data_IF_900207759492
#
_entry.id   IF_900207759492
#
_cell.length_a   1.000
_cell.length_b   1.000
_cell.length_c   1.000
_cell.angle_alpha   90.00
_cell.angle_beta   90.00
_cell.angle_gamma   90.00
#
_symmetry.space_group_name_H-M   'P 1'
#
loop_
_entity.id
_entity.type
_entity.pdbx_description
1 polymer ?
#
# COMPACT_ATOMS: atom_id res chain seq x y z
N UNK A 1 -16.04 -4.92 18.59
CA UNK A 1 -17.22 -3.98 18.30
C UNK A 1 -16.16 -2.41 17.52
N UNK A 2 -16.75 -2.56 16.22
CA UNK A 2 -16.01 -1.09 15.65
C UNK A 2 -15.78 -0.54 16.54
N UNK A 3 -14.83 0.40 16.25
CA UNK A 3 -14.22 1.50 16.92
C UNK A 3 -15.19 2.46 16.60
N UNK A 4 -16.38 3.22 17.35
CA UNK A 4 -17.15 4.24 17.42
C UNK A 4 -16.82 5.22 16.63
N UNK A 5 -15.50 6.18 16.52
CA UNK A 5 -15.71 7.02 15.98
C UNK A 5 -15.29 6.64 13.94
N UNK A 6 -15.05 5.58 13.85
CA UNK A 6 -15.59 5.35 12.50
C UNK A 6 -16.58 5.19 12.06
N UNK A 7 -17.50 4.96 12.78
CA UNK A 7 -18.80 4.40 12.75
C UNK A 7 -19.40 5.86 12.78
N UNK A 8 -19.21 6.85 13.59
CA UNK A 8 -19.39 8.40 13.22
C UNK A 8 -18.65 9.52 12.00
N UNK A 9 -17.14 8.74 12.10
CA UNK A 9 -17.04 9.33 10.55
C UNK A 9 -18.28 8.67 9.08
N UNK A 10 -18.14 7.64 9.81
CA UNK A 10 -19.25 7.14 8.29
C UNK A 10 -20.36 7.86 8.19
N UNK A 11 -21.43 7.86 9.17
CA UNK A 11 -22.41 8.63 9.16
C UNK A 11 -22.50 9.82 8.92
N UNK A 12 -21.55 11.11 9.16
CA UNK A 12 -21.80 12.59 8.74
C UNK A 12 -20.56 11.99 7.61
N UNK A 13 -19.76 11.45 6.80
CA UNK A 13 -19.88 11.57 5.16
C UNK A 13 -21.08 10.85 4.59
N UNK A 14 -21.70 10.19 5.07
CA UNK A 14 -23.10 9.81 4.47
C UNK A 14 -23.74 10.93 4.08
N UNK A 15 -24.05 11.72 5.76
CA UNK A 15 -25.23 12.79 5.89
C UNK A 15 -24.87 13.56 4.86
N UNK A 16 -23.41 13.81 4.90
CA UNK A 16 -22.78 15.06 3.72
C UNK A 16 -23.02 14.92 2.32
N UNK A 17 -23.37 13.71 1.77
CA UNK A 17 -23.62 13.08 0.44
C UNK A 17 -22.05 13.10 -0.15
N UNK A 18 -21.20 12.89 0.91
CA UNK A 18 -19.27 13.24 0.71
C UNK A 18 -18.81 11.30 0.63
N UNK A 19 -20.12 10.18 0.69
CA UNK A 19 -19.59 8.98 0.50
C UNK A 19 -19.47 8.55 -0.64
N UNK A 20 -18.54 7.80 -1.16
CA UNK A 20 -19.22 7.29 -2.57
C UNK A 20 -20.18 6.72 -2.63
N UNK A 21 -20.66 7.29 -4.03
CA UNK A 21 -22.12 7.28 -4.24
C UNK A 21 -21.77 6.56 -6.37
N UNK A 22 -22.90 5.54 -6.27
CA UNK A 22 -23.02 5.20 -7.53
C UNK A 22 -23.01 6.09 -8.61
N UNK A 23 -22.11 6.33 -9.79
CA UNK A 23 -22.41 7.27 -10.80
C UNK A 23 -21.14 8.72 -10.11
N UNK A 24 -20.71 8.74 -9.34
CA UNK A 24 -19.69 9.48 -9.20
C UNK A 24 -18.62 9.39 -10.18
N UNK A 25 -17.80 10.61 -10.69
CA UNK A 25 -17.12 10.40 -11.43
C UNK A 25 -15.77 10.37 -11.01
N UNK A 26 -15.04 9.86 -11.36
CA UNK A 26 -12.70 9.42 -10.52
C UNK A 26 -13.07 10.53 -10.45
N UNK A 27 -12.85 11.62 -11.04
CA UNK A 27 -12.66 13.20 -10.62
C UNK A 27 -12.91 13.30 -9.50
N UNK A 28 -14.23 13.33 -8.91
CA UNK A 28 -14.88 13.44 -7.78
C UNK A 28 -14.33 12.24 -6.69
N UNK A 29 -14.35 11.25 -7.18
CA UNK A 29 -13.46 10.69 -6.05
C UNK A 29 -12.26 10.54 -5.76
N UNK A 30 -11.20 10.96 -6.78
CA UNK A 30 -10.15 11.31 -6.73
C UNK A 30 -9.73 12.82 -5.49
N UNK A 31 -10.85 13.46 -5.63
CA UNK A 31 -10.60 15.02 -5.17
C UNK A 31 -11.15 14.48 -3.57
N UNK A 32 -12.21 14.08 -3.24
CA UNK A 32 -12.85 13.40 -1.58
C UNK A 32 -11.66 12.58 -1.27
N UNK A 33 -11.03 11.72 -1.89
CA UNK A 33 -9.80 11.21 -1.34
C UNK A 33 -8.92 12.12 -0.64
N UNK A 34 -8.43 12.92 -1.65
CA UNK A 34 -6.80 13.91 -1.19
C UNK A 34 -7.50 14.58 0.12
N UNK A 35 -8.56 15.32 -0.46
CA UNK A 35 -9.63 16.25 0.71
C UNK A 35 -9.68 15.11 2.36
N UNK A 36 -9.84 14.32 2.02
CA UNK A 36 -9.59 13.48 3.46
C UNK A 36 -8.13 12.94 4.41
N UNK A 37 -7.36 12.72 3.57
CA UNK A 37 -6.12 13.05 3.84
C UNK A 37 -5.36 13.64 4.14
N UNK A 38 -5.82 14.90 3.40
CA UNK A 38 -5.16 16.44 4.02
C UNK A 38 -5.58 16.77 5.24
N UNK A 39 -6.65 16.25 5.85
CA UNK A 39 -7.90 16.32 7.20
C UNK A 39 -7.60 15.33 7.97
N UNK A 40 -7.39 14.21 7.83
CA UNK A 40 -7.61 13.29 8.58
C UNK A 40 -5.95 12.78 8.84
N UNK A 41 -5.02 12.81 8.09
CA UNK A 41 -3.88 12.12 7.49
C UNK A 41 -3.00 12.50 9.25
N UNK A 42 -1.66 12.06 9.34
CA UNK A 42 -0.74 12.06 10.19
C UNK A 42 -0.26 13.55 10.71
N UNK A 43 -0.03 13.93 11.48
CA UNK A 43 0.41 14.89 11.77
C UNK A 43 1.88 15.20 10.97
N UNK A 44 2.32 17.29 10.35
CA UNK A 44 3.45 17.14 9.84
C UNK A 44 4.66 16.94 10.58
N UNK A 45 5.59 16.19 9.70
CA UNK A 45 7.07 16.40 10.18
C UNK A 45 8.29 17.08 10.14
N UNK A 46 8.52 17.74 10.33
CA UNK A 46 9.46 18.91 10.01
C UNK A 46 11.22 18.26 9.55
N UNK A 47 11.32 17.34 10.17
CA UNK A 47 12.99 16.49 10.58
C UNK A 47 12.97 15.78 9.21
N UNK A 48 13.02 16.09 8.03
CA UNK A 48 12.40 14.91 6.82
C UNK A 48 12.90 15.97 5.64
N UNK A 49 13.77 15.78 4.83
CA UNK A 49 13.90 16.29 3.85
C UNK A 49 13.41 15.38 2.66
N UNK A 50 12.86 16.13 1.27
CA UNK A 50 11.86 15.59 0.89
C UNK A 50 13.06 16.29 -0.77
N UNK A 51 13.06 15.09 -1.56
CA UNK A 51 13.45 15.20 -3.34
C UNK A 51 12.66 14.94 -3.78
N UNK A 52 11.81 15.32 -4.90
CA UNK A 52 11.17 14.79 -6.40
C UNK A 52 12.49 14.38 -7.16
N UNK A 53 12.10 12.76 -7.89
CA UNK A 53 12.92 12.32 -9.01
C UNK A 53 11.49 12.19 -9.91
N UNK A 54 12.34 11.77 -11.01
CA UNK A 54 11.78 11.05 -12.12
C UNK A 54 12.44 9.65 -12.17
N UNK A 55 11.10 8.82 -12.41
CA UNK A 55 11.69 7.09 -12.93
C UNK A 55 11.35 7.17 -14.27
N UNK A 56 11.83 6.42 -15.14
CA UNK A 56 11.49 6.16 -16.54
C UNK A 56 11.47 4.49 -16.13
N UNK A 57 10.00 4.54 -17.46
CA UNK A 57 9.25 3.47 -17.20
C UNK A 57 10.11 2.29 -18.28
N UNK A 58 9.70 1.30 -18.64
CA UNK A 58 10.09 0.43 -20.00
C UNK A 58 9.24 0.66 -20.97
N UNK A 59 8.20 1.47 -21.23
CA UNK A 59 7.48 1.96 -22.47
C UNK A 59 7.56 2.94 -22.43
N UNK A 60 8.74 4.05 -22.04
CA UNK A 60 9.57 5.33 -22.03
C UNK A 60 8.51 6.76 -21.79
N UNK A 61 7.67 6.23 -20.86
CA UNK A 61 7.18 6.92 -20.14
C UNK A 61 8.05 7.56 -18.32
N UNK A 62 7.42 8.32 -17.77
CA UNK A 62 8.44 8.80 -16.37
C UNK A 62 7.40 8.95 -15.18
N UNK A 63 7.68 8.31 -14.69
CA UNK A 63 6.83 8.64 -12.88
C UNK A 63 7.55 9.54 -12.15
N UNK A 64 6.86 10.39 -11.61
CA UNK A 64 7.53 11.33 -9.97
C UNK A 64 7.38 10.45 -9.07
N UNK A 65 8.43 10.75 -8.02
CA UNK A 65 8.22 10.02 -7.09
C UNK A 65 9.25 11.00 -5.57
N UNK A 66 8.77 10.86 -4.30
CA UNK A 66 9.02 11.48 -3.43
C UNK A 66 9.93 11.02 -2.76
N UNK A 67 11.37 11.13 -2.85
CA UNK A 67 12.34 10.90 -2.00
C UNK A 67 12.79 11.48 -0.36
N UNK A 68 11.60 10.56 0.66
CA UNK A 68 12.11 10.96 1.75
C UNK A 68 13.49 10.81 2.85
N UNK A 69 14.05 11.82 2.98
CA UNK A 69 14.85 11.23 3.89
C UNK A 69 15.35 11.94 5.43
N UNK A 70 15.20 11.44 6.45
CA UNK A 70 15.41 12.19 7.82
C UNK A 70 16.83 13.11 7.74
N UNK A 71 16.73 13.88 8.31
CA UNK A 71 17.42 15.15 8.21
C UNK A 71 18.80 14.76 9.25
N UNK A 72 19.92 14.86 8.86
CA UNK A 72 21.50 14.31 9.20
C UNK A 72 21.85 12.98 9.47
N UNK A 73 21.00 12.02 8.29
CA UNK A 73 21.21 11.12 8.27
C UNK A 73 22.31 10.60 7.57
N UNK A 74 23.26 9.37 8.22
CA UNK A 74 24.67 9.28 7.07
C UNK A 74 24.21 8.56 6.27
N UNK A 75 24.97 8.52 5.17
CA UNK A 75 24.66 7.27 3.91
C UNK A 75 25.55 6.06 4.11
N UNK A 76 25.46 4.99 3.29
CA UNK A 76 24.02 4.84 2.94
C UNK A 76 22.93 4.25 4.00
N UNK A 77 21.46 5.44 3.29
CA UNK A 77 20.63 4.54 4.09
C UNK A 77 19.98 3.26 3.42
N UNK A 78 18.99 2.82 4.66
CA UNK A 78 18.09 1.35 4.09
C UNK A 78 17.06 2.51 3.47
N UNK A 79 16.32 1.83 2.55
CA UNK A 79 14.57 2.39 1.94
C UNK A 79 13.90 1.88 1.65
N UNK A 80 12.51 1.85 2.16
CA UNK A 80 11.41 1.67 2.17
C UNK A 80 10.65 2.20 0.82
N UNK A 81 10.47 1.19 -0.71
CA UNK A 81 9.88 1.70 -1.65
C UNK A 81 8.59 1.33 -1.16
N UNK A 82 7.51 2.66 -1.57
CA UNK A 82 6.06 2.62 -1.01
C UNK A 82 5.24 3.23 -1.96
N UNK A 83 4.41 2.65 -1.82
CA UNK A 83 3.15 2.20 -2.86
C UNK A 83 2.40 2.76 -2.27
N UNK A 84 1.03 4.16 -2.42
CA UNK A 84 -0.19 4.48 -2.29
C UNK A 84 -1.26 3.39 -2.60
N UNK A 85 -2.55 3.76 -1.60
CA UNK A 85 -3.77 2.97 -2.14
C UNK A 85 -4.46 3.52 -2.54
N UNK A 86 -5.90 3.10 -2.90
CA UNK A 86 -6.51 3.88 -3.89
C UNK A 86 -7.36 2.83 -4.82
N UNK A 87 -7.27 1.59 -4.66
CA UNK A 87 -7.57 0.46 -5.95
C UNK A 87 -7.12 0.60 -6.90
N UNK A 88 -5.98 1.58 -7.10
CA UNK A 88 -5.09 1.27 -8.39
C UNK A 88 -5.89 2.50 -9.30
N UNK A 89 -6.91 3.59 -8.63
CA UNK A 89 -7.88 4.52 -9.51
C UNK A 89 -7.34 5.82 -8.92
N UNK A 90 -7.51 5.57 -7.49
CA UNK A 90 -7.47 6.75 -6.64
C UNK A 90 -6.18 7.38 -5.93
N UNK A 91 -5.91 8.39 -5.58
CA UNK A 91 -4.52 8.16 -4.50
C UNK A 91 -3.57 9.20 -5.10
N UNK A 92 -2.46 9.35 -4.98
CA UNK A 92 -1.07 10.18 -5.36
C UNK A 92 0.31 10.19 -4.10
N UNK A 93 0.61 10.96 -4.62
CA UNK A 93 1.87 11.10 -4.13
C UNK A 93 2.10 12.00 -3.33
N UNK A 94 1.32 13.02 -2.98
CA UNK A 94 0.96 14.51 -2.81
C UNK A 94 0.32 14.47 -1.01
N UNK A 95 -0.99 13.78 -1.72
CA UNK A 95 -1.82 13.53 -0.30
C UNK A 95 -1.05 12.48 0.69
N UNK A 96 -0.28 11.20 0.13
CA UNK A 96 0.24 10.77 0.86
C UNK A 96 1.78 11.32 1.52
N UNK A 97 2.07 12.33 1.12
CA UNK A 97 3.45 12.70 1.86
C UNK A 97 3.30 12.89 3.34
N UNK A 98 1.85 12.87 3.96
CA UNK A 98 1.72 12.88 5.72
C UNK A 98 2.53 11.90 6.07
N UNK A 99 1.90 11.18 5.52
CA UNK A 99 2.29 9.41 5.94
C UNK A 99 3.47 8.94 5.72
N UNK A 100 3.98 9.24 4.41
CA UNK A 100 5.32 8.39 4.11
C UNK A 100 6.50 9.77 4.72
N UNK A 101 6.39 10.80 4.95
CA UNK A 101 6.95 11.42 5.68
C UNK A 101 7.09 11.00 7.38
N UNK A 102 6.34 10.53 7.60
CA UNK A 102 6.07 9.82 8.90
C UNK A 102 6.90 8.68 9.14
N UNK A 103 6.84 7.93 7.87
CA UNK A 103 7.91 6.80 7.84
C UNK A 103 8.97 6.99 8.21
N UNK A 104 9.20 7.94 7.05
CA UNK A 104 11.23 8.04 7.07
C UNK A 104 11.43 8.51 8.21
N UNK A 105 10.14 9.70 8.91
CA UNK A 105 11.06 9.98 10.58
C UNK A 105 10.99 8.84 11.54
N UNK A 106 9.90 7.96 11.90
CA UNK A 106 9.82 6.67 12.80
C UNK A 106 10.68 6.02 12.35
N UNK A 107 11.02 5.33 11.41
CA UNK A 107 12.05 4.18 11.27
C UNK A 107 13.31 4.65 11.09
N UNK A 108 13.53 6.30 10.60
CA UNK A 108 15.22 6.31 10.53
C UNK A 108 15.33 6.06 9.41
N UNK A 109 14.93 5.68 7.81
CA UNK A 109 15.45 5.15 6.98
C UNK A 109 14.78 6.24 6.00
N UNK A 110 15.29 5.74 4.30
CA UNK A 110 15.00 6.52 3.64
C UNK A 110 13.61 5.73 2.99
N UNK A 111 12.70 6.75 2.27
CA UNK A 111 11.32 5.99 1.65
C UNK A 111 11.20 7.01 0.26
N UNK A 112 11.09 6.21 -0.59
CA UNK A 112 10.93 6.66 -1.61
C UNK A 112 9.27 5.90 -2.39
N UNK A 113 8.39 7.19 -2.16
CA UNK A 113 7.21 7.28 -2.89
C UNK A 113 6.71 7.18 -4.33
N UNK A 114 6.21 6.58 -4.85
CA UNK A 114 5.96 6.37 -6.38
C UNK A 114 4.74 6.66 -6.82
N UNK A 115 4.64 7.78 -7.73
CA UNK A 115 3.33 7.96 -8.66
C UNK A 115 3.35 7.27 -9.77
N UNK A 116 2.50 6.18 -9.42
CA UNK A 116 2.32 4.88 -10.84
C UNK A 116 0.89 5.28 -11.10
N UNK A 117 1.42 4.86 -12.27
CA UNK A 117 0.03 5.07 -12.91
C UNK A 117 -1.83 4.52 -13.22
N UNK A 118 -2.55 5.36 -12.82
CA UNK A 118 -3.79 5.09 -12.29
C UNK A 118 -4.66 4.64 -13.45
N UNK A 119 -5.55 3.88 -13.02
CA UNK A 119 -7.11 3.77 -14.13
C UNK A 119 -8.19 4.50 -13.92
N UNK A 120 -8.83 4.93 -14.80
CA UNK A 120 -8.96 4.45 -15.82
C UNK A 120 -8.15 4.98 -16.98
N UNK A 121 -7.37 5.75 -17.11
CA UNK A 121 -6.16 6.28 -18.13
C UNK A 121 -5.13 5.17 -18.39
N UNK A 122 -4.93 4.77 -17.35
CA UNK A 122 -3.73 3.71 -17.75
C UNK A 122 -4.32 2.16 -16.40
N UNK A 123 -5.18 1.36 -17.33
CA UNK A 123 -5.82 0.07 -16.73
C UNK A 123 -4.36 -1.30 -16.51
N UNK A 124 -4.92 -1.84 -15.59
CA UNK A 124 -3.91 -3.19 -15.66
C UNK A 124 -3.40 -3.68 -16.83
N UNK A 125 -1.91 -4.11 -17.46
CA UNK A 125 -1.34 -4.46 -15.88
C UNK A 125 -0.17 -2.86 -15.58
N UNK A 126 -0.64 -1.93 -15.97
CA UNK A 126 0.44 -0.76 -16.24
C UNK A 126 0.99 -0.30 -14.65
N UNK A 127 -0.05 -0.45 -13.52
CA UNK A 127 0.38 -0.39 -12.39
C UNK A 127 1.47 -1.25 -11.92
N UNK A 128 1.48 -2.16 -12.10
CA UNK A 128 2.30 -3.32 -11.85
C UNK A 128 3.54 -3.33 -12.51
N UNK A 129 3.58 -2.97 -13.70
CA UNK A 129 4.73 -3.15 -14.62
C UNK A 129 5.43 -1.60 -13.80
N UNK A 130 4.97 -0.56 -13.67
CA UNK A 130 5.28 0.59 -12.78
C UNK A 130 6.17 0.42 -11.74
N UNK A 131 5.40 -0.49 -10.70
CA UNK A 131 5.83 -1.21 -9.66
C UNK A 131 7.46 -1.99 -9.70
N UNK A 132 7.26 -2.53 -10.80
CA UNK A 132 8.56 -3.01 -11.21
C UNK A 132 9.85 -2.22 -11.89
N UNK A 133 9.55 -1.25 -12.60
CA UNK A 133 10.35 -0.40 -13.23
C UNK A 133 11.01 0.17 -11.88
N UNK A 134 10.30 0.92 -11.27
CA UNK A 134 10.60 1.95 -9.73
C UNK A 134 11.35 1.05 -8.92
N UNK A 135 11.31 -0.48 -9.08
CA UNK A 135 12.35 -0.92 -8.31
C UNK A 135 13.53 -1.30 -8.46
N UNK A 136 13.50 -1.92 -10.22
CA UNK A 136 14.46 -1.90 -10.87
C UNK A 136 15.25 -1.02 -11.14
N UNK A 137 14.75 0.63 -11.32
CA UNK A 137 15.37 1.59 -11.17
C UNK A 137 15.89 2.04 -9.66
N UNK A 138 15.54 1.70 -8.89
CA UNK A 138 16.05 1.85 -7.80
C UNK A 138 17.22 1.11 -6.77
N UNK A 139 17.32 -0.05 -7.45
CA UNK A 139 18.36 -0.93 -7.13
C UNK A 139 19.65 -0.58 -8.26
N UNK A 140 18.93 0.08 -9.48
CA UNK A 140 20.49 0.56 -10.25
C UNK A 140 20.83 1.64 -9.56
N UNK A 141 20.24 2.73 -9.33
CA UNK A 141 20.48 4.26 -8.64
C UNK A 141 20.56 4.44 -7.53
N UNK A 142 20.56 3.37 -6.35
CA UNK A 142 20.52 3.51 -4.83
C UNK A 142 21.75 3.83 -4.58
N UNK A 143 22.99 3.95 -4.92
CA UNK A 143 24.22 3.98 -4.66
C UNK A 143 24.34 5.70 -4.71
N UNK A 144 23.88 6.10 -6.39
CA UNK A 144 23.92 7.62 -6.65
C UNK A 144 23.24 8.50 -6.03
N UNK A 145 22.04 7.49 -5.53
CA UNK A 145 21.39 7.98 -4.58
C UNK A 145 21.43 8.01 -2.80
N UNK A 146 22.31 7.70 -2.15
CA UNK A 146 22.87 7.60 -1.37
C UNK A 146 22.60 6.31 -0.24
N UNK A 147 21.86 5.64 -0.89
CA UNK A 147 20.62 4.22 -0.62
C UNK A 147 21.79 3.02 -0.74
N UNK A 148 21.41 2.32 -0.07
CA UNK A 148 21.85 0.52 0.16
C UNK A 148 20.97 -0.40 -0.68
N UNK A 149 21.59 -0.57 -2.01
CA UNK A 149 20.95 -1.46 -2.89
C UNK A 149 20.61 -2.91 -2.18
N UNK A 150 20.99 -3.41 -0.96
CA UNK A 150 20.86 -4.84 -1.00
C UNK A 150 19.80 -4.92 0.95
N UNK A 151 19.73 -3.41 1.17
CA UNK A 151 18.40 -2.88 2.15
C UNK A 151 17.13 -2.49 1.96
N UNK A 152 16.87 -2.68 0.39
CA UNK A 152 15.43 -1.99 0.21
C UNK A 152 14.29 -3.31 0.69
N UNK A 153 13.31 -2.23 1.47
CA UNK A 153 12.34 -3.28 1.65
C UNK A 153 10.97 -2.47 0.58
N UNK A 154 9.98 -2.90 0.60
CA UNK A 154 8.76 -3.06 -0.49
C UNK A 154 7.18 -3.00 0.60
N UNK A 155 6.60 -1.81 0.46
CA UNK A 155 5.47 -1.83 1.00
C UNK A 155 4.39 -1.07 0.64
N UNK A 156 3.19 -1.07 1.23
CA UNK A 156 2.39 -0.18 0.99
C UNK A 156 0.68 -0.82 1.34
N UNK A 157 0.06 0.17 0.79
CA UNK A 157 -1.46 0.64 2.17
C UNK A 157 -2.76 0.07 0.88
N UNK A 158 -3.29 -1.02 1.09
CA UNK A 158 -4.51 -1.87 0.08
C UNK A 158 -4.31 -1.88 -1.21
N UNK A 159 -4.24 -1.59 -2.27
CA UNK A 159 -4.07 -1.56 -3.29
C UNK A 159 -2.39 -1.70 -3.70
N UNK A 160 -1.79 -0.61 -3.05
CA UNK A 160 -0.10 -0.53 -3.08
C UNK A 160 0.17 -1.63 -2.18
N UNK A 161 0.07 -2.23 -1.31
CA UNK A 161 0.40 -3.18 -0.78
C UNK A 161 0.21 -4.59 -1.56
N UNK A 162 -0.77 -4.38 -2.49
CA UNK A 162 -1.07 -5.62 -3.50
C UNK A 162 0.16 -5.53 -4.65
N UNK A 163 0.93 -4.65 -4.92
CA UNK A 163 1.61 -3.73 -5.62
C UNK A 163 3.18 -4.35 -4.60
N UNK A 164 3.11 -3.96 -3.50
CA UNK A 164 4.75 -4.57 -2.96
C UNK A 164 4.54 -6.27 -3.06
N UNK A 165 3.55 -6.70 -2.23
CA UNK A 165 3.26 -8.53 -2.25
C UNK A 165 3.80 -8.86 -3.54
N UNK A 166 3.59 -8.31 -4.90
CA UNK A 166 3.58 -8.53 -6.37
C UNK A 166 5.64 -8.52 -6.48
N UNK A 167 5.84 -7.01 -6.02
CA UNK A 167 7.50 -7.22 -6.52
C UNK A 167 7.56 -8.18 -5.34
N UNK A 168 7.42 -8.36 -3.92
CA UNK A 168 8.19 -9.86 -3.28
C UNK A 168 8.17 -11.34 -4.40
N UNK A 169 6.59 -11.28 -4.86
CA UNK A 169 6.24 -12.68 -5.70
C UNK A 169 7.07 -13.05 -6.55
N UNK A 170 7.39 -11.52 -7.53
CA UNK A 170 7.97 -12.24 -8.83
C UNK A 170 8.60 -10.95 -9.55
N UNK A 171 9.56 -10.60 -8.26
CA UNK A 171 10.61 -9.48 -8.52
C UNK A 171 11.86 -10.27 -9.35
N UNK A 172 12.50 -11.43 -8.81
CA UNK A 172 13.23 -12.47 -9.84
C UNK A 172 12.99 -13.25 -11.39
N UNK A 173 11.23 -13.08 -11.45
CA UNK A 173 11.00 -13.52 -12.77
C UNK A 173 11.32 -12.23 -13.72
N UNK A 174 11.07 -11.11 -13.42
CA UNK A 174 11.00 -10.00 -13.93
C UNK A 174 12.88 -9.12 -14.05
N UNK A 175 14.00 -10.25 -13.58
CA UNK A 175 15.02 -10.24 -13.72
C UNK A 175 15.65 -9.12 -12.41
N UNK A 176 14.97 -9.16 -11.25
CA UNK A 176 15.09 -8.22 -10.05
C UNK A 176 15.87 -8.80 -9.10
N UNK A 177 16.13 -8.05 -8.15
CA UNK A 177 16.70 -8.81 -6.87
C UNK A 177 15.45 -8.64 -5.78
N UNK A 178 15.22 -9.59 -5.09
CA UNK A 178 14.24 -9.66 -3.90
C UNK A 178 14.11 -8.63 -2.93
N UNK A 179 13.52 -8.09 -2.80
CA UNK A 179 13.20 -7.03 -1.58
C UNK A 179 13.72 -7.66 -0.38
N UNK A 180 14.41 -6.95 0.84
CA UNK A 180 14.68 -8.04 1.62
C UNK A 180 13.96 -7.63 2.73
N UNK A 181 12.50 -6.79 2.56
CA UNK A 181 11.26 -7.18 3.70
C UNK A 181 10.07 -6.84 3.09
N UNK A 182 9.08 -6.69 3.33
CA UNK A 182 7.70 -6.32 3.08
C UNK A 182 7.16 -5.78 3.96
N UNK A 183 6.55 -4.79 3.91
CA UNK A 183 5.26 -4.06 4.83
C UNK A 183 3.96 -3.92 3.97
N UNK A 184 3.04 -4.95 4.47
CA UNK A 184 1.85 -4.93 3.70
C UNK A 184 0.59 -4.30 4.62
N UNK A 185 0.23 -3.71 4.69
CA UNK A 185 -1.24 -2.74 5.00
C UNK A 185 -2.64 -3.13 4.18
N UNK A 186 -3.40 -4.11 4.87
CA UNK A 186 -4.22 -4.39 4.12
C UNK A 186 -4.85 -5.03 2.58
N UNK A 187 -3.13 -5.51 1.80
CA UNK A 187 -3.57 -5.43 0.94
C UNK A 187 -4.93 -6.33 -0.26
N UNK A 188 -5.06 -6.20 -0.91
CA UNK A 188 -5.90 -7.24 -1.82
C UNK A 188 -4.81 -8.31 -2.47
N UNK A 189 -5.00 -9.68 -1.95
CA UNK A 189 -4.15 -10.70 -2.07
C UNK A 189 -4.81 -11.60 -3.39
N UNK A 190 -5.93 -11.30 -3.60
CA UNK A 190 -6.78 -12.62 -4.64
C UNK A 190 -7.78 -11.98 -4.99
N UNK A 191 -8.01 -11.31 -6.91
CA UNK A 191 -8.78 -10.97 -7.50
C UNK A 191 -10.15 -11.63 -7.65
N UNK A 192 -10.04 -12.99 -7.03
CA UNK A 192 -11.12 -14.06 -7.53
C UNK A 192 -12.56 -13.80 -6.26
N UNK A 193 -12.21 -12.87 -5.36
CA UNK A 193 -13.12 -12.68 -4.21
C UNK A 193 -13.55 -13.99 -3.64
N UNK A 194 -13.19 -15.05 -3.69
CA UNK A 194 -13.45 -16.20 -3.08
C UNK A 194 -13.30 -16.14 -1.10
N UNK A 195 -12.75 -15.26 -0.72
CA UNK A 195 -12.91 -15.59 0.69
C UNK A 195 -14.28 -14.93 1.46
N UNK A 196 -14.89 -15.38 2.67
CA UNK A 196 -16.46 -15.62 3.74
C UNK A 196 -15.57 -13.39 3.62
N UNK A 197 -14.90 -12.80 4.47
CA UNK A 197 -14.93 -12.22 4.93
C UNK A 197 -15.80 -10.74 3.95
N UNK A 198 -15.66 -11.14 2.08
CA UNK A 198 -15.76 -10.31 1.26
C UNK A 198 -17.12 -10.13 1.66
N UNK A 199 -17.79 -10.74 1.80
CA UNK A 199 -19.47 -11.08 2.10
C UNK A 199 -20.04 -10.92 3.52
N UNK A 200 -18.76 -10.86 4.64
CA UNK A 200 -19.15 -10.67 5.73
C UNK A 200 -19.23 -9.25 6.46
N UNK A 201 -18.61 -8.55 5.58
CA UNK A 201 -18.30 -7.26 5.74
C UNK A 201 -18.82 -6.37 4.57
N UNK A 202 -20.01 -6.32 4.14
CA UNK A 202 -20.39 -5.83 2.38
C UNK A 202 -21.35 -4.83 3.03
N UNK A 203 -21.74 -4.03 4.42
CA UNK A 203 -22.50 -3.08 4.80
C UNK A 203 -21.73 -2.28 5.99
N UNK A 204 -21.68 -0.85 6.12
CA UNK A 204 -21.54 -0.09 6.99
C UNK A 204 -20.18 0.52 6.97
N UNK A 205 -18.98 -0.01 6.08
CA UNK A 205 -17.96 0.10 6.30
C UNK A 205 -17.42 0.82 4.97
N UNK A 206 -16.10 1.09 5.04
CA UNK A 206 -15.73 2.10 4.38
C UNK A 206 -15.00 1.63 2.57
N UNK A 207 -14.92 -0.21 2.63
CA UNK A 207 -15.05 -0.62 1.43
C UNK A 207 -15.72 -1.31 1.40
N UNK A 208 -16.99 -0.53 0.35
CA UNK A 208 -18.29 -1.49 -0.08
C UNK A 208 -18.12 -2.34 -0.57
N UNK A 209 -18.95 -3.08 -1.78
CA UNK A 209 -19.21 -3.83 -2.59
C UNK A 209 -18.93 -3.57 -3.95
N UNK A 210 -19.93 -1.83 -3.41
CA UNK A 210 -19.91 -1.18 -4.65
C UNK A 210 -19.08 -0.20 -5.01
N UNK A 211 -18.16 -0.23 -4.31
CA UNK A 211 -16.87 1.02 -4.04
C UNK A 211 -15.77 -0.29 -4.84
N UNK A 212 -15.30 -1.46 -4.39
CA UNK A 212 -15.04 -2.52 -5.26
C UNK A 212 -15.29 -2.85 -6.55
N UNK A 213 -16.56 -2.82 -7.09
CA UNK A 213 -16.74 -3.26 -7.87
C UNK A 213 -16.49 -1.75 -9.13
N UNK A 214 -16.35 -0.34 -8.17
CA UNK A 214 -16.01 0.44 -9.00
C UNK A 214 -14.96 0.30 -9.79
N UNK A 215 -14.17 -0.16 -8.34
CA UNK A 215 -12.37 -0.09 -8.78
C UNK A 215 -12.32 -1.02 -9.78
N UNK A 216 -12.83 -2.28 -9.61
CA UNK A 216 -12.64 -3.34 -10.59
C UNK A 216 -12.96 -2.75 -12.04
N UNK A 217 -14.00 -1.88 -12.42
CA UNK A 217 -14.63 -1.26 -13.90
C UNK A 217 -13.96 -0.58 -14.09
N UNK A 218 -13.30 0.39 -13.15
CA UNK A 218 -11.97 1.58 -13.99
C UNK A 218 -10.37 1.08 -13.96
N UNK A 219 -10.49 -0.39 -12.76
CA UNK A 219 -8.83 -0.72 -13.29
C UNK A 219 -8.58 -1.98 -14.51
N UNK A 220 -9.56 -2.88 -14.23
CA UNK A 220 -9.34 -3.91 -15.61
C UNK A 220 -9.96 -3.42 -16.50
N UNK A 221 -9.31 -4.05 -17.43
CA UNK A 221 -9.77 -4.49 -18.63
C UNK A 221 -10.86 -5.30 -19.09
N UNK A 222 -10.61 -6.30 -19.06
CA UNK A 222 -11.59 -7.57 -18.71
C UNK A 222 -11.57 -8.21 -17.48
N UNK A 223 -12.60 -9.04 -17.41
CA UNK A 223 -12.93 -9.56 -15.96
C UNK A 223 -11.75 -10.73 -16.00
N UNK A 224 -11.20 -11.17 -17.20
CA UNK A 224 -10.19 -12.14 -17.08
C UNK A 224 -8.89 -11.85 -16.65
N UNK A 225 -8.64 -10.31 -16.73
CA UNK A 225 -7.44 -9.67 -15.75
C UNK A 225 -7.34 -10.34 -14.02
N UNK A 226 -8.46 -11.11 -13.80
CA UNK A 226 -8.97 -11.41 -11.90
C UNK A 226 -8.00 -12.73 -11.64
N UNK A 227 -7.56 -13.21 -13.06
CA UNK A 227 -7.01 -14.63 -13.41
C UNK A 227 -5.49 -14.62 -13.00
N UNK A 228 -5.03 -13.32 -13.58
CA UNK A 228 -3.23 -12.90 -13.80
C UNK A 228 -2.87 -13.15 -12.31
N UNK A 229 -1.57 -13.97 -12.42
CA UNK A 229 -1.04 -14.23 -11.24
C UNK A 229 -0.69 -12.92 -10.20
N UNK A 230 -0.51 -11.90 -11.13
CA UNK A 230 0.17 -10.76 -9.93
C UNK A 230 -1.06 -9.95 -9.46
N UNK A 231 -2.69 -10.60 -9.53
CA UNK A 231 -3.37 -10.38 -8.93
C UNK A 231 -4.05 -11.55 -8.17
N UNK A 232 -3.19 -12.46 -7.63
CA UNK A 232 -3.58 -13.54 -7.05
C UNK A 232 -1.91 -13.89 -6.14
N UNK A 233 -1.14 -13.08 -5.09
CA UNK A 233 -0.43 -12.99 -4.76
C UNK A 233 -0.21 -14.65 -3.36
N UNK A 234 -1.75 -14.96 -3.15
CA UNK A 234 -1.98 -15.82 -2.33
C UNK A 234 -1.49 -17.37 -3.24
N UNK A 235 -1.69 -16.76 -4.33
CA UNK A 235 -1.47 -18.08 -5.00
C UNK A 235 0.34 -18.57 -5.62
N UNK A 236 0.37 -17.76 -4.85
CA UNK A 236 2.53 -17.80 -5.39
C UNK A 236 3.13 -19.42 -5.18
N UNK A 237 3.47 -19.61 -6.20
CA UNK A 237 4.43 -21.20 -6.22
C UNK A 237 5.06 -21.40 -5.14
N UNK A 238 6.04 -20.42 -5.18
CA UNK A 238 7.45 -21.06 -3.88
C UNK A 238 7.05 -19.59 -2.78
N UNK A 239 5.82 -20.00 -1.65
CA UNK A 239 6.28 -18.78 -0.68
C UNK A 239 7.36 -18.67 0.41
N UNK A 240 7.94 -20.10 0.54
CA UNK A 240 9.38 -20.00 1.25
C UNK A 240 10.33 -18.95 0.42
N UNK A 241 10.37 -18.80 -0.48
CA UNK A 241 11.29 -17.52 -1.06
C UNK A 241 10.69 -16.28 -0.86
N UNK A 242 9.64 -15.75 -0.12
CA UNK A 242 9.50 -14.74 -0.47
C UNK A 242 9.89 -13.95 0.91
N UNK A 243 9.68 -12.37 1.14
CA UNK A 243 11.02 -11.97 2.23
C UNK A 243 10.08 -12.60 3.58
N UNK A 244 10.64 -11.93 4.72
CA UNK A 244 10.84 -11.76 5.83
C UNK A 244 9.07 -10.52 5.98
N UNK A 245 7.91 -10.64 6.85
CA UNK A 245 6.76 -10.27 6.37
C UNK A 245 6.41 -9.14 7.55
N UNK A 246 6.28 -7.70 7.64
CA UNK A 246 5.16 -7.31 8.61
C UNK A 246 3.62 -7.85 8.03
N UNK A 247 2.66 -7.73 8.41
CA UNK A 247 1.11 -7.91 7.97
C UNK A 247 0.46 -6.75 9.10
N UNK A 248 -0.27 -5.87 8.36
CA UNK A 248 -0.70 -5.00 9.45
C UNK A 248 -2.33 -4.64 8.40
N UNK A 249 -3.19 -5.75 9.43
CA UNK A 249 -4.56 -6.04 9.08
C UNK A 249 -5.72 -5.42 10.12
N UNK A 250 -6.57 -4.74 9.31
CA UNK A 250 -8.06 -4.38 9.80
C UNK A 250 -9.27 -5.68 9.65
N UNK A 251 -9.45 -5.48 11.21
CA UNK A 251 -10.52 -6.20 11.75
C UNK A 251 -12.12 -6.41 10.96
N UNK A 252 -11.94 -5.15 10.75
CA UNK A 252 -13.40 -4.64 10.54
C UNK A 252 -12.79 -4.64 8.78
N UNK A 253 -12.83 -5.71 7.61
CA UNK A 253 -12.60 -5.42 6.30
C UNK A 253 -12.80 -6.51 5.46
N UNK A 254 -13.14 -6.55 3.94
CA UNK A 254 -13.56 -7.53 3.38
C UNK A 254 -12.53 -8.22 2.58
N UNK A 255 -10.97 -8.08 3.33
CA UNK A 255 -9.72 -8.42 2.73
C UNK A 255 -8.72 -9.15 3.94
N UNK A 256 -9.91 -9.08 5.31
CA UNK A 256 -9.00 -9.64 6.35
C UNK A 256 -8.70 -11.23 5.97
N UNK A 257 -9.62 -11.86 5.48
CA UNK A 257 -9.62 -13.32 5.58
C UNK A 257 -8.48 -14.00 4.81
N UNK A 258 -8.29 -13.01 3.43
CA UNK A 258 -7.42 -13.23 2.64
C UNK A 258 -5.74 -12.65 3.21
N UNK A 259 -5.87 -12.09 3.83
CA UNK A 259 -4.58 -11.33 4.41
C UNK A 259 -3.99 -12.68 5.55
N UNK A 260 -4.91 -13.14 6.55
CA UNK A 260 -4.79 -14.66 7.02
C UNK A 260 -4.59 -15.40 6.37
N UNK A 261 -4.90 -15.71 5.82
CA UNK A 261 -4.52 -17.06 4.61
C UNK A 261 -3.16 -16.73 4.29
N UNK A 262 -2.93 -15.47 3.55
CA UNK A 262 -1.48 -15.47 2.92
C UNK A 262 -0.58 -15.61 4.14
N UNK A 263 -0.66 -14.35 5.70
CA UNK A 263 0.13 -15.19 6.25
C UNK A 263 0.73 -16.48 6.64
N UNK A 264 -0.37 -17.18 7.14
CA UNK A 264 -0.43 -18.25 7.62
C UNK A 264 0.19 -19.19 6.65
N UNK A 265 -0.02 -18.85 4.92
CA UNK A 265 1.11 -19.93 4.08
C UNK A 265 2.25 -19.39 3.91
N UNK A 266 2.79 -18.36 4.36
CA UNK A 266 4.19 -17.96 4.65
C UNK A 266 4.81 -18.46 5.42
N UNK A 267 4.07 -18.13 6.68
CA UNK A 267 4.33 -19.16 8.16
C UNK A 267 4.62 -20.72 8.17
N UNK A 268 4.06 -21.02 7.19
CA UNK A 268 3.98 -22.91 7.00
C UNK A 268 5.00 -23.12 6.11
N UNK A 269 5.39 -22.16 5.25
CA UNK A 269 6.34 -22.34 4.49
C UNK A 269 8.01 -22.00 4.98
N UNK A 270 7.41 -21.38 6.41
CA UNK A 270 9.29 -21.26 7.35
C UNK A 270 9.35 -19.98 7.31
N UNK A 271 8.91 -18.77 6.97
CA UNK A 271 9.44 -16.80 6.43
C UNK A 271 8.63 -16.68 7.52
N UNK A 272 10.10 -15.77 8.40
CA UNK A 272 9.18 -14.61 9.45
C UNK A 272 8.13 -13.91 9.12
N UNK A 273 6.41 -13.91 9.83
CA UNK A 273 6.04 -13.14 9.66
C UNK A 273 5.10 -12.75 11.17
N UNK A 274 5.02 -11.70 10.79
CA UNK A 274 4.21 -10.74 12.06
C UNK A 274 3.11 -10.19 11.33
N UNK A 275 1.81 -10.92 11.72
CA UNK A 275 0.20 -10.20 11.64
C UNK A 275 -0.30 -9.42 12.63
N UNK A 276 -0.23 -8.60 12.14
CA UNK A 276 -0.53 -7.47 13.27
C UNK A 276 -2.29 -7.10 12.94
N UNK A 277 -3.15 -7.85 13.63
CA UNK A 277 -4.24 -7.41 13.29
C UNK A 277 -5.07 -6.61 14.40
N UNK A 278 -5.44 -5.63 13.89
CA UNK A 278 -6.37 -4.29 14.73
C UNK A 278 -7.51 -4.58 14.36
N UNK A 279 -8.60 -5.25 15.89
CA UNK A 279 -9.33 -5.62 15.74
C UNK A 279 -10.83 -5.02 15.68
N UNK A 280 -10.60 -3.70 15.70
CA UNK A 280 -11.41 -3.27 15.86
C UNK A 280 -11.60 -1.85 14.76
N UNK A 281 -10.39 -1.64 14.12
CA UNK A 281 -10.62 -0.92 12.81
C UNK A 281 -10.83 -1.18 11.62
N UNK A 282 -11.10 -0.58 10.41
CA UNK A 282 -11.68 -0.66 9.15
C UNK A 282 -10.85 -0.76 8.17
N UNK A 283 -11.01 -1.22 6.86
CA UNK A 283 -10.29 -0.83 5.77
C UNK A 283 -9.76 0.79 5.90
N UNK A 284 -8.70 0.94 5.34
CA UNK A 284 -7.88 2.88 4.43
C UNK A 284 -8.14 3.35 5.78
N UNK A 285 -7.70 3.23 7.32
CA UNK A 285 -7.24 3.36 8.72
C UNK A 285 -6.18 3.94 8.27
N UNK A 286 -4.82 4.30 7.40
CA UNK A 286 -3.69 5.25 6.94
C UNK A 286 -4.43 6.28 6.55
N UNK A 287 -5.57 6.65 6.29
CA UNK A 287 -6.48 8.06 5.28
C UNK A 287 -6.62 8.65 6.57
N UNK A 288 -6.90 8.33 8.28
CA UNK A 288 -7.59 8.88 9.23
C UNK A 288 -6.68 8.57 10.20
N UNK A 289 -5.60 8.38 10.77
CA UNK A 289 -5.00 7.95 11.88
C UNK A 289 -4.56 9.34 12.92
N UNK A 290 -5.20 10.17 12.23
CA UNK A 290 -5.07 11.48 13.42
C UNK A 290 -6.54 11.28 14.43
N UNK A 291 -7.13 10.80 14.28
CA UNK A 291 -8.49 10.55 14.94
C UNK A 291 -8.07 8.68 15.68
N UNK A 292 -7.80 7.94 15.30
CA UNK A 292 -7.71 6.34 15.24
C UNK A 292 -6.26 6.26 15.70
N UNK A 293 -5.72 6.07 17.60
CA UNK A 293 -4.77 5.85 18.13
C UNK A 293 -4.47 4.31 18.25
N UNK A 294 -5.21 3.27 17.17
CA UNK A 294 -5.08 2.19 17.22
C UNK A 294 -4.05 1.53 16.01
N UNK A 295 -4.39 3.09 14.75
CA UNK A 295 -3.87 3.02 13.44
C UNK A 295 -2.74 3.62 13.68
N UNK A 296 -2.54 4.68 14.20
CA UNK A 296 -1.00 5.00 14.58
C UNK A 296 -0.29 4.40 15.41
N UNK A 297 -0.74 3.51 15.92
CA UNK A 297 -0.01 2.12 16.73
C UNK A 297 0.48 0.85 15.99
N UNK A 298 -0.41 0.79 15.01
CA UNK A 298 -0.02 -0.25 14.06
C UNK A 298 0.97 0.45 13.03
N UNK A 299 1.05 1.76 12.81
CA UNK A 299 1.60 2.30 11.59
C UNK A 299 3.30 2.66 12.35
N UNK A 300 3.03 3.04 13.41
CA UNK A 300 4.37 2.80 14.13
C UNK A 300 5.20 1.77 14.27
N UNK A 301 4.31 0.52 14.62
CA UNK A 301 4.55 -0.26 15.09
C UNK A 301 5.08 -1.63 13.85
N UNK A 302 5.19 -1.14 12.92
CA UNK A 302 5.23 -1.56 10.97
C UNK A 302 6.07 -0.89 10.72
N UNK A 303 6.37 0.60 10.92
CA UNK A 303 8.07 0.48 10.15
C UNK A 303 8.73 0.74 10.99
N UNK A 304 8.86 0.16 12.38
CA UNK A 304 9.93 0.00 12.83
C UNK A 304 10.16 -1.10 12.56
N UNK A 305 9.67 -2.19 12.50
CA UNK A 305 9.81 -3.92 11.93
C UNK A 305 10.30 -4.00 10.85
N UNK A 306 9.94 -2.87 9.95
CA UNK A 306 11.08 -2.58 8.70
C UNK A 306 12.47 -2.25 9.10
N UNK A 307 12.41 -1.09 9.94
CA UNK A 307 13.96 -0.35 10.48
C UNK A 307 15.14 -1.54 10.65
N UNK A 308 13.98 -2.22 11.80
CA UNK A 308 14.97 -3.16 12.43
C UNK A 308 15.23 -4.91 11.17
N UNK A 309 14.54 -4.88 10.94
CA UNK A 309 14.80 -5.64 9.46
C UNK A 309 15.80 -5.36 8.60
N UNK A 310 16.23 -3.83 8.36
CA UNK A 310 17.10 -3.13 7.61
C UNK A 310 18.37 -2.64 7.64
N UNK A 311 18.37 -2.96 9.25
CA UNK A 311 19.57 -2.31 10.56
C UNK A 311 21.06 -3.36 9.70
#
# INVERSE_FOLDING_TARGET
MLDPRITLLHWLTVARGRQFRPGATVAQVRAGYVELNRRLGMPPVDDVETATLSIPTRDGATLAAHLHRPKGSAAPLPVLLFFHGGGWVIGDVPSYDHLTRYFAHEGKIALLSVEYRLGPEHRFPTAFEDAFDALGWLQREALTLGLDARRIAVGGDSAGGGLAATLSAFAQSEGLERPAFQFLIYPPLDATERFPSRRKFDKGLPLTPELRTWFMQNFFRSKDDASNPWLRQIDSPNPASLPPTYFLAAGYDALVDEGRYYADRLRDAGVPVVYDLRPTIAHGFVNIPRILPQAQNGLRDGIRAVSAALA
#
